data_IF_238985955694
#
_entry.id   IF_238985955694
#
_cell.length_a   1.000
_cell.length_b   1.000
_cell.length_c   1.000
_cell.angle_alpha   90.00
_cell.angle_beta   90.00
_cell.angle_gamma   90.00
#
_symmetry.space_group_name_H-M   'P 1'
#
loop_
_entity.id
_entity.type
_entity.pdbx_description
1 polymer ?
#
# COMPACT_ATOMS: atom_id res chain seq x y z
N UNK A 1 -2.93 2.27 -18.45
CA UNK A 1 -3.69 1.65 -17.47
C UNK A 1 -3.68 3.01 -16.68
N UNK A 2 -4.58 2.86 -16.15
CA UNK A 2 -5.37 4.45 -14.93
C UNK A 2 -3.84 4.40 -13.86
N UNK A 3 -3.93 5.64 -12.86
CA UNK A 3 -2.55 5.54 -12.03
C UNK A 3 -2.90 4.93 -10.91
N UNK A 4 -4.86 4.39 -10.70
CA UNK A 4 -5.18 4.03 -9.58
C UNK A 4 -4.67 2.45 -10.07
N UNK A 5 -5.06 1.54 -11.30
CA UNK A 5 -4.88 0.38 -11.25
C UNK A 5 -3.63 0.24 -11.05
N UNK A 6 -2.95 0.87 -11.62
CA UNK A 6 -1.30 0.73 -11.28
C UNK A 6 -0.94 0.37 -9.79
N UNK A 7 -1.41 1.43 -8.76
CA UNK A 7 -1.37 1.70 -8.02
C UNK A 7 -1.71 0.38 -7.22
N UNK A 8 -2.98 -0.55 -7.40
CA UNK A 8 -3.76 -1.46 -6.89
C UNK A 8 -2.86 -3.01 -7.02
N UNK A 9 -1.99 -2.93 -8.32
CA UNK A 9 -0.94 -3.85 -8.77
C UNK A 9 -0.17 -3.80 -7.33
N UNK A 10 0.79 -2.22 -7.38
CA UNK A 10 1.68 -2.36 -6.36
C UNK A 10 1.49 -2.92 -4.79
N UNK A 11 0.19 -2.58 -4.42
CA UNK A 11 -0.58 -2.73 -3.37
C UNK A 11 -0.34 -4.45 -3.36
N UNK A 12 -0.93 -5.45 -4.06
CA UNK A 12 -1.49 -6.48 -3.87
C UNK A 12 0.14 -7.11 -4.21
N UNK A 13 1.33 -6.76 -4.69
CA UNK A 13 2.67 -7.25 -4.75
C UNK A 13 3.08 -7.05 -3.51
N UNK A 14 3.11 -5.77 -2.74
CA UNK A 14 3.59 -5.40 -1.54
C UNK A 14 2.66 -6.07 -0.45
N UNK A 15 1.52 -6.58 -0.41
CA UNK A 15 0.46 -7.63 0.12
C UNK A 15 1.58 -8.85 0.36
N UNK A 16 1.66 -9.28 -0.96
CA UNK A 16 2.44 -10.61 -1.01
C UNK A 16 3.76 -10.52 -0.55
N UNK A 17 4.43 -9.55 -0.79
CA UNK A 17 5.41 -9.33 0.12
C UNK A 17 5.96 -9.46 1.73
N UNK A 18 5.03 -8.79 2.47
CA UNK A 18 4.25 -8.89 3.39
C UNK A 18 4.61 -10.12 3.88
N UNK A 19 3.17 -10.45 3.57
CA UNK A 19 2.84 -12.34 3.47
C UNK A 19 4.70 -13.27 3.55
N UNK A 20 5.28 -13.22 2.83
CA UNK A 20 6.02 -14.21 2.30
C UNK A 20 7.27 -13.61 3.35
N UNK A 21 7.87 -12.55 3.76
CA UNK A 21 8.63 -11.60 4.65
C UNK A 21 8.28 -12.17 6.34
N UNK A 22 6.88 -12.48 6.57
CA UNK A 22 6.22 -12.58 8.02
C UNK A 22 6.83 -14.42 8.08
N UNK A 23 6.67 -14.92 6.70
CA UNK A 23 6.69 -16.65 7.09
C UNK A 23 7.84 -17.03 8.08
N UNK A 24 7.39 -17.56 9.06
CA UNK A 24 8.79 -17.52 10.28
C UNK A 24 9.02 -16.59 11.04
N UNK A 25 8.44 -15.36 10.96
CA UNK A 25 9.37 -14.10 11.37
C UNK A 25 7.66 -13.69 12.50
N UNK A 26 8.22 -13.27 13.43
CA UNK A 26 7.26 -12.00 14.26
C UNK A 26 6.77 -11.04 13.18
N UNK A 27 5.41 -10.42 13.45
CA UNK A 27 5.53 -8.98 12.90
C UNK A 27 6.01 -7.75 13.12
N UNK A 28 7.04 -7.99 14.84
CA UNK A 28 7.68 -7.05 15.54
C UNK A 28 9.23 -7.33 14.76
N UNK A 29 8.77 -8.44 13.60
CA UNK A 29 10.89 -8.57 13.38
C UNK A 29 10.93 -7.00 12.23
N UNK A 30 12.22 -6.67 12.77
CA UNK A 30 12.54 -5.28 11.85
C UNK A 30 12.31 -5.11 10.38
N UNK A 31 12.80 -6.46 9.61
CA UNK A 31 12.27 -6.65 8.56
C UNK A 31 10.91 -6.86 8.08
N UNK A 32 10.28 -7.83 8.82
CA UNK A 32 8.47 -7.50 8.51
C UNK A 32 7.72 -6.23 8.33
N UNK A 33 8.59 -5.67 9.25
CA UNK A 33 7.90 -4.03 10.00
C UNK A 33 7.97 -3.05 8.75
N UNK A 34 9.44 -3.21 8.11
CA UNK A 34 9.75 -2.49 6.97
C UNK A 34 9.18 -2.59 5.87
N UNK A 35 8.39 -4.25 5.21
CA UNK A 35 7.90 -4.47 4.70
C UNK A 35 6.30 -3.81 4.49
N UNK A 36 5.89 -4.06 6.28
CA UNK A 36 4.75 -3.42 6.23
C UNK A 36 4.60 -1.75 6.07
N UNK A 37 5.96 -0.64 5.94
CA UNK A 37 5.55 0.50 6.02
C UNK A 37 5.43 0.75 4.47
N UNK A 38 6.09 -0.04 3.56
CA UNK A 38 6.51 0.40 2.22
C UNK A 38 4.72 0.26 1.68
N UNK A 39 4.05 -1.03 2.17
CA UNK A 39 2.56 -1.24 1.99
C UNK A 39 1.68 -0.38 2.63
N UNK A 40 2.06 0.42 3.43
CA UNK A 40 0.93 1.51 4.83
C UNK A 40 1.39 2.94 3.77
N UNK A 41 2.22 2.95 3.29
CA UNK A 41 2.46 4.25 2.16
C UNK A 41 2.11 4.60 0.37
N UNK A 42 1.78 2.68 0.55
CA UNK A 42 1.33 2.61 -1.13
C UNK A 42 -0.12 2.63 -0.97
N UNK A 43 -1.20 2.20 0.30
CA UNK A 43 -2.34 2.49 0.85
C UNK A 43 -2.70 3.52 0.87
N UNK A 44 -2.05 4.92 1.95
CA UNK A 44 -1.91 6.49 2.07
C UNK A 44 -1.75 6.94 0.43
N UNK A 45 -1.34 6.72 -0.24
CA UNK A 45 -1.22 7.05 -1.83
C UNK A 45 -2.64 6.79 -2.56
N UNK A 46 -3.04 5.56 -2.19
CA UNK A 46 -4.50 5.09 -2.90
C UNK A 46 -5.57 5.74 -2.20
N UNK A 47 -5.53 6.42 -0.54
CA UNK A 47 -6.64 6.64 -0.20
C UNK A 47 -6.62 8.17 -0.40
N UNK A 48 -5.43 8.84 -0.86
CA UNK A 48 -5.59 10.53 -1.38
C UNK A 48 -5.60 10.44 -2.58
N UNK A 49 -5.85 9.27 -3.75
CA UNK A 49 -6.12 9.45 -5.14
C UNK A 49 -7.53 9.16 -5.10
N UNK A 50 -8.12 8.34 -4.23
CA UNK A 50 -9.47 8.57 -3.77
C UNK A 50 -10.31 9.63 -3.63
N UNK A 51 -9.76 10.21 -2.17
CA UNK A 51 -9.97 11.93 -1.82
C UNK A 51 -10.08 12.64 -2.78
N UNK A 52 -9.19 12.87 -3.62
CA UNK A 52 -8.92 13.40 -4.53
C UNK A 52 -10.11 13.47 -6.27
N UNK A 53 -10.50 12.29 -5.82
CA UNK A 53 -11.58 11.65 -7.29
C UNK A 53 -12.90 12.19 -6.26
N UNK A 54 -13.36 12.06 -4.90
CA UNK A 54 -14.44 12.70 -4.35
C UNK A 54 -14.89 13.81 -4.27
N UNK A 55 -13.60 14.45 -3.71
CA UNK A 55 -13.84 16.07 -3.61
C UNK A 55 -13.31 16.76 -4.79
N UNK A 56 -15.04 17.43 -5.16
CA UNK A 56 -15.20 18.25 -6.62
C UNK A 56 -14.05 19.20 -6.14
N UNK A 57 -13.30 19.54 -7.47
CA UNK A 57 -12.33 20.78 -7.68
C UNK A 57 -13.18 22.17 -7.21
N UNK A 58 -13.98 22.45 -6.25
CA UNK A 58 -14.74 23.81 -6.43
C UNK A 58 -14.81 24.07 -5.39
N UNK A 59 -13.65 24.63 -4.51
CA UNK A 59 -13.62 25.51 -3.67
C UNK A 59 -13.14 26.75 -3.69
#
# INVERSE_FOLDING_TARGET
>A
MSEINELIKQIEELRMNVINTKEGRAYTDPVVVAASQKLDDALDRYQELLMKKVVPTNA
#
